data_IF_919195388182
#
_entry.id   IF_919195388182
#
_cell.length_a   1.000
_cell.length_b   1.000
_cell.length_c   1.000
_cell.angle_alpha   90.00
_cell.angle_beta   90.00
_cell.angle_gamma   90.00
#
_symmetry.space_group_name_H-M   'P 1'
#
loop_
_entity.id
_entity.type
_entity.pdbx_description
1 polymer ?
#
# COMPACT_ATOMS: atom_id res chain seq x y z
N UNK A 1 -6.41 -71.78 -15.12
CA UNK A 1 -5.91 -70.57 -16.34
C UNK A 1 -5.75 -69.64 -16.09
N UNK A 2 -4.87 -69.41 -14.58
CA UNK A 2 -5.50 -67.94 -13.88
C UNK A 2 -3.80 -67.65 -13.12
N UNK A 3 -3.22 -67.32 -14.27
CA UNK A 3 -1.63 -66.35 -13.93
C UNK A 3 -1.15 -65.97 -15.30
N UNK A 4 -2.03 -64.53 -15.46
CA UNK A 4 -1.20 -63.60 -16.50
C UNK A 4 -2.17 -62.73 -17.23
N UNK A 5 -2.39 -61.82 -15.76
CA UNK A 5 -3.13 -60.54 -16.07
C UNK A 5 -2.74 -59.66 -15.30
N UNK A 6 -2.19 -58.16 -15.73
CA UNK A 6 -1.61 -57.09 -15.14
C UNK A 6 -2.47 -56.06 -14.09
N UNK A 7 -1.39 -56.27 -12.85
CA UNK A 7 -2.08 -55.25 -11.62
C UNK A 7 -3.46 -54.47 -11.70
N UNK A 8 -3.42 -53.94 -12.95
CA UNK A 8 -5.05 -52.90 -13.05
C UNK A 8 -6.76 -53.85 -14.04
N UNK A 9 -6.39 -54.98 -14.06
CA UNK A 9 -7.54 -56.40 -14.44
C UNK A 9 -7.87 -56.18 -13.36
N UNK A 10 -9.03 -56.21 -12.71
CA UNK A 10 -10.49 -56.63 -11.77
C UNK A 10 -11.00 -58.26 -12.87
N UNK A 11 -10.48 -59.06 -12.15
CA UNK A 11 -11.59 -59.89 -12.60
C UNK A 11 -12.61 -60.48 -11.89
N UNK A 12 -13.96 -60.29 -12.62
CA UNK A 12 -15.60 -60.45 -11.65
C UNK A 12 -15.76 -61.97 -12.40
N UNK A 13 -15.58 -63.05 -11.21
CA UNK A 13 -16.34 -64.17 -11.81
C UNK A 13 -18.25 -63.95 -11.62
N UNK A 14 -18.87 -64.71 -12.57
CA UNK A 14 -20.01 -64.45 -12.63
C UNK A 14 -20.71 -65.63 -12.16
N UNK A 15 -20.48 -66.39 -12.51
CA UNK A 15 -20.69 -67.81 -11.73
C UNK A 15 -20.00 -68.81 -11.13
N UNK A 16 -20.27 -69.79 -10.17
CA UNK A 16 -19.28 -70.52 -9.69
C UNK A 16 -20.14 -71.67 -9.69
N UNK A 17 -19.26 -73.20 -10.30
CA UNK A 17 -20.15 -74.03 -10.83
C UNK A 17 -20.37 -75.08 -9.54
N UNK A 18 -19.79 -74.41 -8.52
CA UNK A 18 -20.01 -75.69 -6.86
C UNK A 18 -20.70 -75.23 -6.29
N UNK A 19 -21.32 -74.12 -6.21
CA UNK A 19 -22.25 -74.12 -5.03
C UNK A 19 -23.64 -73.63 -6.03
N UNK A 20 -24.96 -73.98 -4.52
CA UNK A 20 -26.28 -74.18 -4.60
C UNK A 20 -26.92 -73.21 -5.28
N UNK A 21 -26.36 -71.92 -4.63
CA UNK A 21 -27.56 -70.59 -5.21
C UNK A 21 -26.23 -69.44 -6.57
N UNK A 22 -26.88 -70.09 -7.51
CA UNK A 22 -26.10 -69.74 -8.61
C UNK A 22 -26.34 -68.01 -9.42
N UNK A 23 -28.03 -67.88 -9.04
CA UNK A 23 -28.24 -66.30 -9.19
C UNK A 23 -27.65 -65.23 -8.39
N UNK A 24 -27.72 -65.64 -6.72
CA UNK A 24 -26.92 -65.06 -5.84
C UNK A 24 -25.55 -64.27 -6.37
N UNK A 25 -24.92 -65.19 -7.00
CA UNK A 25 -23.04 -64.94 -7.32
C UNK A 25 -23.47 -64.13 -8.23
N UNK A 26 -24.00 -64.36 -9.43
CA UNK A 26 -24.34 -63.51 -10.55
C UNK A 26 -25.03 -62.08 -10.38
N UNK A 27 -26.00 -61.97 -9.65
CA UNK A 27 -26.39 -60.56 -8.97
C UNK A 27 -24.87 -60.07 -7.99
N UNK A 28 -24.43 -60.42 -7.74
CA UNK A 28 -22.90 -60.15 -6.92
C UNK A 28 -22.14 -59.94 -7.88
N UNK A 29 -21.60 -60.12 -8.85
CA UNK A 29 -21.06 -60.07 -9.81
C UNK A 29 -21.87 -59.08 -10.26
N UNK A 30 -22.82 -58.34 -10.74
CA UNK A 30 -23.67 -57.34 -11.26
C UNK A 30 -23.26 -56.11 -10.20
N UNK A 31 -23.36 -56.39 -9.48
CA UNK A 31 -23.14 -54.94 -8.05
C UNK A 31 -21.12 -55.11 -8.09
N UNK A 32 -20.68 -55.51 -8.01
CA UNK A 32 -19.30 -55.59 -8.51
C UNK A 32 -18.40 -54.55 -9.40
N UNK A 33 -19.33 -55.04 -10.53
CA UNK A 33 -19.28 -54.27 -11.81
C UNK A 33 -19.94 -52.68 -11.48
N UNK A 34 -20.87 -52.58 -10.74
CA UNK A 34 -21.03 -50.92 -10.52
C UNK A 34 -20.62 -50.19 -9.73
N UNK A 35 -19.85 -51.02 -8.69
CA UNK A 35 -18.88 -50.35 -7.83
C UNK A 35 -17.52 -49.75 -8.70
N UNK A 36 -17.18 -50.60 -9.81
CA UNK A 36 -16.29 -50.25 -10.73
C UNK A 36 -16.62 -48.88 -11.57
N UNK A 37 -17.53 -48.57 -11.66
CA UNK A 37 -18.19 -47.19 -12.18
C UNK A 37 -18.74 -47.76 -13.47
N UNK A 38 -19.11 -49.13 -13.65
CA UNK A 38 -19.80 -49.26 -14.86
C UNK A 38 -21.63 -49.11 -14.58
N UNK A 39 -22.58 -49.12 -16.03
CA UNK A 39 -24.20 -48.57 -15.46
C UNK A 39 -25.05 -49.82 -16.13
N UNK A 40 -24.63 -51.18 -15.21
CA UNK A 40 -25.97 -52.17 -15.61
C UNK A 40 -27.22 -51.57 -15.35
N UNK A 41 -28.12 -51.93 -16.97
CA UNK A 41 -29.34 -51.56 -16.62
C UNK A 41 -29.98 -52.93 -16.05
N UNK A 42 -29.86 -52.99 -15.15
CA UNK A 42 -30.31 -54.06 -13.81
C UNK A 42 -31.83 -54.07 -14.03
N UNK A 43 -32.87 -52.76 -14.32
CA UNK A 43 -34.36 -53.02 -14.50
C UNK A 43 -34.62 -53.81 -15.72
N UNK A 44 -34.13 -54.20 -16.84
CA UNK A 44 -34.45 -55.29 -18.00
C UNK A 44 -34.35 -56.30 -17.21
N UNK A 45 -33.60 -56.69 -16.80
CA UNK A 45 -33.61 -58.36 -15.93
C UNK A 45 -35.05 -58.39 -15.26
N UNK A 46 -36.15 -57.51 -15.34
CA UNK A 46 -37.49 -57.75 -14.21
C UNK A 46 -38.65 -57.49 -14.95
N UNK A 47 -39.78 -57.75 -14.99
CA UNK A 47 -40.59 -57.41 -15.48
C UNK A 47 -41.01 -55.82 -15.62
N UNK A 48 -41.60 -55.35 -16.25
CA UNK A 48 -41.38 -53.43 -16.77
C UNK A 48 -42.12 -53.46 -15.51
N UNK A 49 -42.25 -52.37 -14.73
CA UNK A 49 -42.72 -51.81 -13.78
C UNK A 49 -43.78 -50.65 -13.84
N UNK A 50 -44.87 -51.02 -13.40
CA UNK A 50 -46.65 -49.74 -13.72
C UNK A 50 -46.02 -48.78 -12.63
N UNK A 51 -46.32 -47.79 -13.60
CA UNK A 51 -46.45 -46.62 -13.17
C UNK A 51 -47.85 -45.60 -13.13
N UNK A 52 -48.46 -44.88 -12.44
CA UNK A 52 -47.95 -44.48 -10.67
C UNK A 52 -47.78 -45.40 -9.72
N UNK A 53 -46.81 -45.52 -9.06
CA UNK A 53 -46.37 -46.30 -7.78
C UNK A 53 -47.50 -46.02 -6.97
N UNK A 54 -47.74 -47.22 -5.96
CA UNK A 54 -48.54 -47.40 -5.15
C UNK A 54 -48.22 -46.40 -4.08
N UNK A 55 -49.08 -45.69 -3.55
CA UNK A 55 -49.68 -45.57 -1.53
C UNK A 55 -48.92 -46.14 -1.04
N UNK A 56 -47.68 -45.23 -0.39
CA UNK A 56 -47.62 -45.84 0.67
C UNK A 56 -45.42 -46.36 0.19
N UNK A 57 -45.52 -46.57 -1.14
CA UNK A 57 -44.26 -46.43 -1.47
C UNK A 57 -42.82 -45.42 -0.86
N UNK A 58 -42.33 -45.99 0.03
CA UNK A 58 -41.51 -45.40 0.82
C UNK A 58 -40.31 -43.73 -0.31
N UNK A 59 -40.42 -43.02 0.66
CA UNK A 59 -39.50 -41.43 -0.14
C UNK A 59 -38.39 -42.16 -0.26
N UNK A 60 -37.64 -41.24 -1.36
CA UNK A 60 -36.09 -41.59 -2.00
C UNK A 60 -35.53 -40.18 -1.34
N UNK A 61 -36.11 -39.27 -0.82
CA UNK A 61 -35.57 -37.94 -0.61
C UNK A 61 -34.45 -38.40 0.09
N UNK A 62 -35.01 -38.60 1.58
CA UNK A 62 -34.40 -38.67 3.24
C UNK A 62 -33.29 -39.83 2.81
N UNK A 63 -32.95 -40.45 1.92
CA UNK A 63 -32.04 -41.59 1.76
C UNK A 63 -30.79 -40.68 0.85
N UNK A 64 -30.98 -39.89 0.49
CA UNK A 64 -29.57 -39.23 -0.58
C UNK A 64 -29.21 -38.37 0.47
N UNK A 65 -27.74 -38.46 0.95
CA UNK A 65 -26.88 -37.44 1.63
C UNK A 65 -25.88 -37.07 0.63
N UNK A 66 -25.72 -35.81 0.76
CA UNK A 66 -24.59 -34.85 0.40
C UNK A 66 -23.12 -34.77 1.71
N UNK A 67 -22.05 -34.81 1.09
CA UNK A 67 -20.78 -34.01 1.83
C UNK A 67 -21.56 -33.04 2.05
N UNK A 68 -21.24 -32.14 3.72
CA UNK A 68 -21.48 -31.10 3.97
C UNK A 68 -20.13 -30.52 4.82
N UNK A 69 -19.35 -31.75 4.48
CA UNK A 69 -18.07 -30.93 5.42
C UNK A 69 -17.59 -29.26 5.12
N UNK A 70 -18.09 -28.68 4.52
CA UNK A 70 -17.46 -27.19 4.31
C UNK A 70 -18.87 -26.79 4.20
N UNK A 71 -18.67 -25.45 5.10
CA UNK A 71 -19.34 -24.92 5.66
C UNK A 71 -19.50 -23.64 4.86
N UNK A 72 -20.14 -23.32 4.37
CA UNK A 72 -21.03 -21.75 3.63
C UNK A 72 -21.35 -20.46 4.41
N UNK A 73 -21.09 -19.33 3.92
CA UNK A 73 -21.18 -18.35 4.13
C UNK A 73 -22.34 -18.12 4.52
N UNK A 74 -23.39 -17.91 5.12
CA UNK A 74 -24.70 -17.44 5.60
C UNK A 74 -25.24 -16.32 5.89
N UNK A 75 -26.04 -15.22 5.33
CA UNK A 75 -25.90 -13.91 5.54
C UNK A 75 -27.11 -14.06 6.58
N UNK A 76 -26.43 -14.34 8.32
CA UNK A 76 -27.36 -13.95 9.42
C UNK A 76 -27.99 -12.71 9.72
N UNK A 77 -29.03 -12.47 9.43
CA UNK A 77 -29.85 -11.33 9.53
C UNK A 77 -29.86 -10.94 11.21
N UNK A 78 -28.91 -9.95 11.57
CA UNK A 78 -28.94 -9.50 13.02
C UNK A 78 -29.70 -8.18 12.78
N UNK A 79 -30.93 -8.85 13.30
CA UNK A 79 -32.00 -7.41 13.65
C UNK A 79 -30.87 -5.96 14.12
N UNK A 80 -31.10 -5.08 13.53
CA UNK A 80 -30.32 -3.81 13.49
C UNK A 80 -30.62 -3.51 15.29
N UNK A 81 -29.35 -3.89 16.03
CA UNK A 81 -29.47 -3.51 17.29
C UNK A 81 -29.33 -1.26 17.28
N UNK A 82 -30.27 -1.16 17.70
CA UNK A 82 -30.55 0.40 17.63
C UNK A 82 -29.43 1.15 18.34
N UNK A 83 -28.45 1.69 17.84
CA UNK A 83 -27.41 2.18 18.76
C UNK A 83 -27.61 3.09 19.67
N UNK A 84 -28.27 2.91 20.63
CA UNK A 84 -28.29 3.93 21.57
C UNK A 84 -26.86 4.64 22.16
N UNK A 85 -25.96 4.62 21.91
CA UNK A 85 -24.41 4.74 22.08
C UNK A 85 -24.67 6.12 21.37
N UNK A 86 -24.10 7.50 21.97
CA UNK A 86 -23.88 8.96 21.74
C UNK A 86 -22.29 8.95 21.29
N UNK A 87 -21.20 7.75 21.22
CA UNK A 87 -20.22 7.29 20.27
C UNK A 87 -20.09 6.59 20.12
N UNK A 88 -19.14 6.32 19.51
CA UNK A 88 -18.96 5.17 17.99
C UNK A 88 -17.30 4.97 17.93
N UNK A 89 -17.18 3.82 18.59
CA UNK A 89 -15.40 3.49 18.70
C UNK A 89 -15.43 2.77 16.94
N UNK A 90 -14.33 3.71 16.00
CA UNK A 90 -14.00 2.90 15.08
C UNK A 90 -12.41 2.83 14.94
N UNK A 91 -12.01 1.42 14.63
CA UNK A 91 -10.90 1.14 14.77
C UNK A 91 -10.38 1.18 13.08
N UNK A 92 -9.44 1.79 13.17
CA UNK A 92 -8.63 2.12 11.61
C UNK A 92 -7.57 1.45 11.90
N UNK A 93 -6.58 0.90 10.53
CA UNK A 93 -5.54 -0.24 10.45
C UNK A 93 -5.44 -0.65 9.52
N UNK A 94 -4.25 -0.47 8.92
CA UNK A 94 -3.56 -0.69 7.59
C UNK A 94 -3.43 -2.06 7.16
N UNK A 95 -3.37 -2.99 8.66
CA UNK A 95 -3.91 -4.16 8.37
C UNK A 95 -5.20 -4.95 7.87
N UNK A 96 -6.02 -4.08 7.49
CA UNK A 96 -7.43 -4.31 7.51
C UNK A 96 -7.56 -4.08 6.04
N UNK A 97 -8.07 -5.05 5.51
CA UNK A 97 -7.87 -4.78 3.49
C UNK A 97 -8.75 -3.46 3.20
N UNK A 98 -10.30 -3.05 4.23
CA UNK A 98 -11.02 -1.89 3.83
C UNK A 98 -9.93 -0.85 3.86
N UNK A 99 -8.72 -0.69 4.59
CA UNK A 99 -8.17 0.34 5.00
C UNK A 99 -6.60 0.81 5.06
N UNK A 100 -6.15 -0.81 3.68
CA UNK A 100 -5.14 -0.49 3.33
C UNK A 100 -4.96 0.57 2.41
N UNK A 101 -6.00 0.69 1.91
CA UNK A 101 -5.36 2.52 0.77
C UNK A 101 -5.10 3.51 1.42
N UNK A 102 -5.18 3.83 3.10
CA UNK A 102 -5.04 4.29 3.75
C UNK A 102 -3.54 4.99 3.41
N UNK A 103 -2.77 3.42 3.43
CA UNK A 103 -1.29 3.94 3.02
C UNK A 103 -0.42 4.66 2.28
N UNK A 104 -1.62 4.94 1.35
CA UNK A 104 -0.92 5.99 0.14
C UNK A 104 -1.23 7.47 0.58
N UNK A 105 -1.78 7.92 1.72
CA UNK A 105 -1.54 9.28 1.71
C UNK A 105 -0.66 9.76 2.87
N UNK A 106 0.98 10.17 2.09
CA UNK A 106 2.01 10.17 2.88
C UNK A 106 2.17 11.62 2.93
N UNK A 107 2.31 12.52 3.82
CA UNK A 107 2.66 13.84 4.16
C UNK A 107 4.47 13.89 4.79
N UNK A 108 4.98 14.71 4.27
CA UNK A 108 6.38 14.88 5.04
C UNK A 108 6.68 13.26 5.48
N UNK A 109 6.68 11.99 4.64
CA UNK A 109 7.30 10.82 4.81
C UNK A 109 6.50 10.21 5.75
N UNK A 110 5.60 10.55 6.59
CA UNK A 110 4.55 9.97 7.52
C UNK A 110 3.35 10.04 6.49
N UNK A 111 2.76 8.91 7.44
CA UNK A 111 1.26 8.14 6.80
C UNK A 111 0.39 8.81 7.50
N UNK A 112 0.00 10.19 6.99
CA UNK A 112 -1.14 10.98 8.03
C UNK A 112 -2.50 10.43 7.67
N UNK A 113 -3.62 10.59 8.84
CA UNK A 113 -4.94 10.36 8.37
C UNK A 113 -5.32 11.39 7.63
N UNK A 114 -6.13 11.12 6.65
CA UNK A 114 -6.63 12.22 5.45
C UNK A 114 -7.50 12.51 6.00
N UNK A 115 -8.29 13.96 6.01
CA UNK A 115 -9.28 14.36 6.91
C UNK A 115 -10.56 14.29 6.13
N UNK A 116 -10.61 13.79 5.05
CA UNK A 116 -12.10 13.01 4.27
C UNK A 116 -12.25 11.94 5.18
N UNK A 117 -11.62 10.75 5.80
CA UNK A 117 -12.14 9.92 6.63
C UNK A 117 -12.68 10.35 8.07
N UNK A 118 -12.04 11.26 8.61
CA UNK A 118 -12.85 11.71 9.83
C UNK A 118 -14.25 11.87 9.10
N UNK A 119 -14.72 12.82 8.19
CA UNK A 119 -15.69 13.20 7.50
C UNK A 119 -16.62 11.70 7.13
N UNK A 120 -16.25 11.30 6.33
CA UNK A 120 -16.84 9.91 5.92
C UNK A 120 -17.76 9.34 7.64
N UNK A 121 -16.87 9.23 8.51
CA UNK A 121 -17.05 9.00 9.84
C UNK A 121 -18.22 9.00 10.27
N UNK A 122 -18.04 10.88 10.52
CA UNK A 122 -19.37 11.03 10.58
C UNK A 122 -20.42 11.00 9.87
N UNK A 123 -20.08 11.19 8.71
CA UNK A 123 -21.47 11.16 7.79
C UNK A 123 -22.34 10.20 7.59
N UNK A 124 -20.90 8.63 8.18
CA UNK A 124 -21.91 7.38 8.71
C UNK A 124 -22.63 7.28 9.77
N UNK A 125 -22.05 8.12 10.65
CA UNK A 125 -22.77 8.41 12.06
C UNK A 125 -23.86 8.84 11.94
N UNK A 126 -24.45 10.21 10.75
CA UNK A 126 -25.58 10.58 10.92
C UNK A 126 -26.29 9.78 10.24
N UNK A 127 -26.12 9.14 8.89
CA UNK A 127 -27.12 8.32 8.39
C UNK A 127 -27.63 7.04 8.79
N UNK A 128 -26.89 6.89 9.81
CA UNK A 128 -27.26 5.61 10.74
C UNK A 128 -28.30 6.32 11.77
N UNK A 129 -28.73 7.20 11.60
CA UNK A 129 -29.84 8.00 12.65
C UNK A 129 -29.89 7.90 14.19
N UNK A 130 -29.31 8.82 14.63
CA UNK A 130 -29.92 9.36 16.05
C UNK A 130 -28.62 10.42 16.46
N UNK A 131 -28.42 11.62 15.58
CA UNK A 131 -27.44 12.68 16.27
C UNK A 131 -28.21 14.04 16.23
N UNK A 132 -28.39 14.47 16.98
CA UNK A 132 -28.73 16.34 17.56
C UNK A 132 -27.19 16.40 17.68
N UNK A 133 -26.96 17.03 16.79
CA UNK A 133 -25.85 18.37 16.59
C UNK A 133 -26.01 19.53 17.58
N UNK A 134 -25.55 19.31 18.83
CA UNK A 134 -26.10 20.44 19.75
C UNK A 134 -24.68 20.89 20.21
N UNK A 135 -24.83 22.22 19.47
CA UNK A 135 -23.75 23.64 19.60
C UNK A 135 -24.61 24.34 20.51
N UNK A 136 -24.76 23.79 22.04
CA UNK A 136 -25.04 25.26 22.83
C UNK A 136 -26.31 24.65 23.31
N UNK A 137 -27.20 26.07 23.74
CA UNK A 137 -28.92 25.20 24.39
C UNK A 137 -29.76 25.26 22.81
N UNK A 138 -29.52 24.83 21.70
CA UNK A 138 -30.18 24.98 20.95
C UNK A 138 -29.75 24.27 19.68
N UNK A 139 -30.94 23.10 19.53
CA UNK A 139 -30.92 21.99 18.29
C UNK A 139 -30.43 22.44 17.12
N UNK A 140 -30.09 22.16 16.03
CA UNK A 140 -29.68 22.65 14.59
C UNK A 140 -30.41 21.77 13.75
N UNK A 141 -31.97 22.30 13.61
CA UNK A 141 -32.66 20.91 12.89
C UNK A 141 -32.81 21.87 11.87
N UNK A 142 -32.12 20.79 10.84
CA UNK A 142 -32.51 21.35 9.12
C UNK A 142 -31.00 22.01 8.77
N UNK A 143 -29.99 21.16 8.19
CA UNK A 143 -29.21 21.15 7.06
C UNK A 143 -29.60 21.14 5.82
N UNK A 144 -30.59 21.96 5.45
CA UNK A 144 -31.16 22.06 4.16
C UNK A 144 -30.10 22.99 3.21
N UNK A 145 -29.58 21.95 2.91
CA UNK A 145 -28.25 22.40 1.47
C UNK A 145 -29.26 22.86 0.89
N UNK A 146 -28.59 24.31 0.65
CA UNK A 146 -28.66 24.94 -0.67
C UNK A 146 -27.48 24.20 -1.81
N UNK A 147 -27.84 23.91 -2.90
CA UNK A 147 -27.06 23.56 -3.82
C UNK A 147 -26.85 24.86 -4.78
N UNK A 148 -25.29 24.75 -4.70
CA UNK A 148 -25.11 25.86 -5.67
C UNK A 148 -25.45 26.21 -7.08
N UNK A 149 -26.29 27.51 -7.08
CA UNK A 149 -26.83 27.88 -8.51
C UNK A 149 -26.15 27.34 -9.36
N UNK A 150 -26.32 26.50 -10.46
CA UNK A 150 -26.28 25.86 -11.11
C UNK A 150 -25.45 27.24 -12.79
N UNK A 151 -25.75 27.99 -12.27
CA UNK A 151 -25.95 29.94 -13.14
C UNK A 151 -24.23 30.15 -12.68
N UNK A 152 -23.62 29.51 -11.80
CA UNK A 152 -22.64 29.78 -11.20
C UNK A 152 -21.35 29.03 -11.58
N UNK A 153 -21.72 27.97 -12.23
CA UNK A 153 -20.70 27.09 -12.68
C UNK A 153 -20.38 27.14 -14.01
N UNK A 154 -20.01 28.65 -14.78
CA UNK A 154 -19.44 28.93 -15.50
C UNK A 154 -18.68 27.75 -15.97
N UNK A 155 -18.55 27.43 -17.30
CA UNK A 155 -17.54 26.37 -17.82
C UNK A 155 -16.22 27.86 -18.32
N UNK A 156 -15.41 27.95 -17.27
CA UNK A 156 -13.79 29.18 -17.96
C UNK A 156 -13.67 27.72 -19.00
N UNK A 157 -14.02 27.68 -20.35
CA UNK A 157 -13.36 27.23 -21.42
C UNK A 157 -11.91 27.69 -22.34
N UNK A 158 -11.50 28.60 -20.69
CA UNK A 158 -9.97 29.12 -21.14
C UNK A 158 -9.12 28.37 -20.56
N UNK A 159 -9.25 27.74 -19.82
CA UNK A 159 -8.17 26.67 -18.88
C UNK A 159 -7.77 25.39 -19.24
N UNK A 160 -6.55 25.51 -20.38
CA UNK A 160 -6.34 24.44 -20.49
C UNK A 160 -5.80 23.64 -19.71
N UNK A 161 -5.59 22.16 -19.89
CA UNK A 161 -5.02 21.23 -19.17
C UNK A 161 -3.48 20.88 -19.32
N UNK A 162 -2.44 21.54 -18.97
CA UNK A 162 -1.20 21.91 -19.89
C UNK A 162 -0.39 20.49 -18.77
N UNK A 163 -0.44 20.51 -17.46
CA UNK A 163 -0.11 19.14 -16.48
C UNK A 163 -0.77 18.03 -16.38
N UNK A 164 0.20 17.06 -16.49
CA UNK A 164 0.22 15.66 -16.97
C UNK A 164 0.15 15.14 -14.81
N UNK A 165 -0.06 14.11 -15.07
CA UNK A 165 0.08 13.18 -13.53
C UNK A 165 1.58 13.46 -12.86
N UNK A 166 2.50 13.10 -14.00
CA UNK A 166 4.02 13.28 -13.60
C UNK A 166 4.05 14.97 -13.56
N UNK A 167 3.79 15.75 -13.79
CA UNK A 167 4.18 17.09 -13.44
C UNK A 167 3.39 17.52 -12.36
N UNK A 168 2.09 16.93 -11.81
CA UNK A 168 1.40 17.32 -10.83
C UNK A 168 1.89 16.53 -9.85
N UNK A 169 2.55 15.44 -9.46
CA UNK A 169 2.54 14.70 -8.83
C UNK A 169 4.67 15.07 -8.41
N UNK A 170 4.91 15.37 -9.00
CA UNK A 170 6.14 15.98 -9.22
C UNK A 170 6.27 17.28 -8.39
N UNK A 171 5.45 18.02 -8.28
CA UNK A 171 4.72 19.68 -7.69
C UNK A 171 4.57 18.81 -6.49
N UNK A 172 3.53 18.90 -6.24
CA UNK A 172 2.96 17.94 -4.91
C UNK A 172 4.10 17.34 -3.93
N UNK A 173 5.07 16.88 -4.71
CA UNK A 173 6.28 16.24 -4.29
C UNK A 173 7.33 17.36 -3.48
N UNK A 174 7.55 18.13 -4.75
CA UNK A 174 8.20 19.49 -3.73
C UNK A 174 7.52 20.24 -3.15
N UNK A 175 6.19 20.07 -2.96
CA UNK A 175 5.68 21.03 -1.47
C UNK A 175 5.90 19.92 -0.59
N UNK A 176 6.09 18.61 -0.35
CA UNK A 176 6.32 17.49 0.69
C UNK A 176 5.60 16.46 0.52
N UNK A 177 4.17 16.31 -0.20
CA UNK A 177 3.30 15.44 -0.55
C UNK A 177 3.74 14.21 -0.94
N UNK A 178 3.63 13.18 -0.45
CA UNK A 178 4.44 11.73 -1.35
C UNK A 178 3.36 10.95 -1.79
N UNK A 179 2.16 11.23 -2.38
CA UNK A 179 0.40 10.24 -2.83
C UNK A 179 1.45 9.35 -3.48
N UNK A 180 0.91 8.16 -2.94
CA UNK A 180 0.73 6.87 -3.93
C UNK A 180 -0.62 6.26 -4.16
N UNK A 181 -0.90 5.39 -4.56
CA UNK A 181 -2.20 4.13 -4.73
C UNK A 181 -3.13 4.81 -5.03
N UNK A 182 -4.51 5.00 -4.20
CA UNK A 182 -5.60 5.68 -4.83
C UNK A 182 -5.68 7.11 -4.41
N UNK A 183 -4.67 7.93 -3.93
CA UNK A 183 -4.18 8.91 -3.74
C UNK A 183 -3.42 9.73 -5.23
N UNK A 184 -2.94 8.88 -5.88
CA UNK A 184 -2.54 9.16 -7.35
C UNK A 184 -3.23 8.95 -8.39
N UNK A 185 -4.37 9.72 -8.88
CA UNK A 185 -5.46 9.66 -9.30
C UNK A 185 -5.80 10.85 -10.09
N UNK A 186 -5.31 12.51 -10.21
CA UNK A 186 -5.26 13.87 -11.04
C UNK A 186 -4.59 13.26 -12.42
N UNK A 187 -5.28 13.02 -13.13
CA UNK A 187 -4.43 12.84 -14.48
C UNK A 187 -4.10 14.38 -15.07
N UNK A 188 -4.82 15.36 -15.02
CA UNK A 188 -4.34 16.60 -15.84
C UNK A 188 -5.20 17.84 -15.28
N UNK A 189 -4.16 18.76 -15.04
CA UNK A 189 -4.46 20.08 -14.25
C UNK A 189 -4.57 21.15 -15.08
N UNK A 190 -5.18 22.08 -15.06
CA UNK A 190 -4.57 23.89 -15.71
C UNK A 190 -3.23 24.04 -14.53
N UNK A 191 -2.47 25.02 -15.12
CA UNK A 191 -1.17 26.04 -14.66
C UNK A 191 -1.46 26.19 -13.49
N UNK A 192 -2.81 26.99 -13.24
CA UNK A 192 -3.61 27.81 -12.77
C UNK A 192 -4.10 26.75 -11.15
N UNK A 193 -3.85 25.16 -11.25
CA UNK A 193 -4.96 24.14 -10.43
C UNK A 193 -6.30 24.61 -10.23
N UNK A 194 -7.11 24.93 -11.28
CA UNK A 194 -8.62 25.21 -11.03
C UNK A 194 -9.37 24.22 -11.82
N UNK A 195 -8.74 24.16 -12.92
CA UNK A 195 -9.32 23.04 -13.92
C UNK A 195 -8.34 21.49 -14.22
N UNK A 196 -9.38 20.22 -13.69
CA UNK A 196 -8.22 19.19 -14.04
C UNK A 196 -9.54 18.21 -14.30
N UNK A 197 -9.03 16.76 -14.42
CA UNK A 197 -9.88 15.45 -14.51
C UNK A 197 -9.33 14.66 -12.92
N UNK A 198 -9.70 13.71 -12.52
CA UNK A 198 -9.49 12.82 -11.56
C UNK A 198 -10.22 10.99 -12.31
N UNK A 199 -9.57 10.58 -12.12
CA UNK A 199 -9.83 9.04 -12.42
C UNK A 199 -10.75 8.85 -10.97
N UNK A 200 -12.17 8.19 -11.61
CA UNK A 200 -12.80 7.70 -10.07
C UNK A 200 -11.62 6.30 -9.73
N UNK A 201 -12.21 6.43 -8.67
CA UNK A 201 -11.66 5.11 -7.99
C UNK A 201 -12.57 3.69 -7.27
N UNK A 202 -13.32 4.07 -7.61
CA UNK A 202 -14.95 3.11 -6.87
C UNK A 202 -14.67 3.58 -4.98
N UNK A 203 -14.18 4.41 -4.60
CA UNK A 203 -13.44 4.84 -3.20
C UNK A 203 -13.77 6.83 -3.48
N UNK A 204 -15.02 6.93 -2.39
CA UNK A 204 -15.24 8.49 -2.02
C UNK A 204 -14.07 8.99 -1.20
N UNK A 205 -13.50 8.04 -0.03
CA UNK A 205 -12.57 8.56 0.68
C UNK A 205 -10.89 9.29 -0.70
N UNK A 206 -11.06 8.35 -1.39
CA UNK A 206 -9.64 8.96 -1.89
C UNK A 206 -10.31 9.65 -3.30
N UNK A 207 -11.20 9.64 -3.47
CA UNK A 207 -11.52 10.72 -4.81
C UNK A 207 -12.24 11.92 -4.57
N UNK A 208 -12.32 12.58 -2.94
CA UNK A 208 -12.54 13.76 -2.09
C UNK A 208 -11.16 14.19 -1.74
N UNK A 209 -10.24 13.11 -1.38
CA UNK A 209 -8.70 13.49 -1.45
C UNK A 209 -8.16 13.51 -2.51
N UNK A 210 -8.08 13.25 -3.74
CA UNK A 210 -7.68 13.99 -4.43
C UNK A 210 -8.34 15.06 -5.08
N UNK A 211 -9.86 15.48 -4.89
CA UNK A 211 -10.21 16.96 -5.23
C UNK A 211 -9.61 17.73 -4.35
N UNK A 212 -9.01 17.50 -2.79
CA UNK A 212 -8.10 18.55 -2.18
C UNK A 212 -6.61 18.43 -2.47
N UNK A 213 -6.16 17.54 -3.20
CA UNK A 213 -4.77 17.82 -4.09
C UNK A 213 -4.90 18.84 -5.19
N UNK A 214 -6.14 19.25 -5.63
CA UNK A 214 -6.04 19.88 -6.41
C UNK A 214 -6.65 21.45 -6.16
N UNK A 215 -7.21 21.70 -4.79
CA UNK A 215 -6.95 23.11 -4.15
C UNK A 215 -5.58 22.92 -3.49
N UNK A 216 -4.85 22.09 -3.26
CA UNK A 216 -3.73 22.35 -2.59
C UNK A 216 -2.80 22.87 -3.72
N UNK A 217 -2.51 21.97 -5.62
CA UNK A 217 -2.29 23.02 -6.37
C UNK A 217 -2.51 23.93 -6.58
N UNK A 218 -3.14 24.74 -6.32
CA UNK A 218 -3.88 26.27 -6.94
C UNK A 218 -3.34 27.26 -5.93
N UNK A 219 -2.64 26.95 -4.57
CA UNK A 219 -2.54 27.64 -3.91
C UNK A 219 -1.02 28.13 -4.05
N UNK A 220 -0.47 29.45 -4.63
CA UNK A 220 1.03 29.98 -4.91
C UNK A 220 1.75 29.66 -3.65
N UNK A 221 1.42 29.06 -2.68
CA UNK A 221 2.74 28.59 -1.37
C UNK A 221 2.87 27.88 -1.25
N UNK A 222 4.08 26.96 -0.71
CA UNK A 222 4.99 26.19 -0.78
C UNK A 222 4.46 25.17 0.49
N UNK A 223 3.54 25.70 1.26
CA UNK A 223 3.06 25.50 2.22
C UNK A 223 2.33 24.27 2.37
N UNK A 224 2.46 23.37 3.86
CA UNK A 224 1.69 22.41 3.61
C UNK A 224 0.08 22.84 4.71
N UNK A 225 -0.83 22.11 4.09
CA UNK A 225 -2.25 22.65 4.50
C UNK A 225 -3.04 21.51 4.92
N UNK A 226 -3.74 21.95 6.00
CA UNK A 226 -5.01 20.74 6.45
C UNK A 226 -6.53 21.40 6.22
N UNK A 227 -7.55 20.85 6.12
CA UNK A 227 -8.81 20.71 5.22
C UNK A 227 -9.69 20.33 6.51
N UNK A 228 -11.33 20.85 6.22
CA UNK A 228 -12.05 20.57 6.63
C UNK A 228 -13.65 21.01 5.77
N UNK A 229 -14.69 20.23 5.60
CA UNK A 229 -15.54 20.39 4.47
C UNK A 229 -16.98 19.47 5.38
N UNK A 230 -17.79 20.07 4.34
CA UNK A 230 -19.15 19.12 4.29
C UNK A 230 -19.78 18.66 2.83
N UNK A 231 -20.39 17.87 2.33
CA UNK A 231 -20.72 17.60 0.83
C UNK A 231 -21.54 16.29 1.04
N UNK A 232 -22.06 16.37 -0.53
CA UNK A 232 -23.74 15.54 -0.84
C UNK A 232 -22.84 14.38 -2.61
N UNK A 233 -23.63 13.76 -2.71
CA UNK A 233 -22.99 12.52 -3.98
C UNK A 233 -24.13 12.52 -4.60
N UNK A 234 -23.41 12.23 -6.54
CA UNK A 234 -24.34 11.78 -7.60
C UNK A 234 -23.41 11.16 -8.73
N UNK A 235 -23.69 9.99 -8.53
CA UNK A 235 -23.61 9.32 -10.29
C UNK A 235 -22.21 9.61 -11.26
N UNK A 236 -21.71 8.24 -11.93
CA UNK A 236 -20.74 7.74 -12.23
C UNK A 236 -20.01 7.82 -13.63
N UNK A 237 -18.50 8.63 -14.14
CA UNK A 237 -18.07 8.36 -15.15
C UNK A 237 -16.92 7.99 -14.79
N UNK A 238 -16.01 7.58 -15.42
CA UNK A 238 -14.53 6.94 -15.39
C UNK A 238 -13.80 7.79 -15.50
N UNK A 239 -13.88 8.68 -15.40
CA UNK A 239 -12.88 10.34 -15.20
C UNK A 239 -14.20 11.41 -14.96
N UNK A 240 -13.67 12.02 -14.20
CA UNK A 240 -14.44 12.98 -13.88
C UNK A 240 -13.77 14.41 -14.01
N UNK A 241 -14.33 16.03 -14.34
CA UNK A 241 -14.03 16.87 -14.32
C UNK A 241 -14.34 17.59 -12.59
N UNK A 242 -12.74 18.18 -12.60
CA UNK A 242 -12.88 18.80 -11.19
C UNK A 242 -12.81 20.50 -11.47
N UNK A 243 -13.07 21.31 -10.98
CA UNK A 243 -12.89 23.03 -11.07
C UNK A 243 -13.10 23.25 -9.76
N UNK A 244 -12.18 24.32 -9.17
CA UNK A 244 -12.27 25.36 -8.30
C UNK A 244 -12.92 26.79 -8.69
N UNK A 245 -13.61 27.10 -7.86
CA UNK A 245 -14.26 28.30 -7.85
C UNK A 245 -13.75 29.22 -6.48
N UNK A 246 -12.73 29.99 -7.01
CA UNK A 246 -12.28 31.10 -5.93
C UNK A 246 -13.20 31.93 -5.02
N UNK A 247 -14.07 32.50 -6.04
CA UNK A 247 -15.17 33.30 -5.49
C UNK A 247 -16.34 32.69 -4.71
N UNK A 248 -16.17 31.22 -5.02
CA UNK A 248 -17.18 30.29 -4.11
C UNK A 248 -16.72 29.66 -3.04
N UNK A 249 -15.33 30.04 -3.24
CA UNK A 249 -14.43 29.36 -1.77
C UNK A 249 -15.20 27.69 -2.03
N UNK A 250 -15.13 27.43 -3.42
CA UNK A 250 -15.63 25.97 -3.44
C UNK A 250 -14.73 24.81 -5.01
N UNK A 251 -14.61 23.72 -4.39
CA UNK A 251 -14.32 22.18 -5.31
C UNK A 251 -15.31 21.87 -5.74
N UNK A 252 -15.95 21.40 -7.04
CA UNK A 252 -16.74 20.86 -7.58
C UNK A 252 -16.40 19.72 -8.12
N UNK A 253 -17.39 18.64 -8.48
CA UNK A 253 -16.15 17.31 -9.15
C UNK A 253 -17.40 16.14 -8.99
N UNK A 254 -18.20 16.00 -10.56
CA UNK A 254 -19.33 14.94 -10.29
C UNK A 254 -20.48 15.76 -9.59
N UNK A 255 -20.85 14.84 -8.70
CA UNK A 255 -21.87 15.32 -7.31
C UNK A 255 -21.38 15.84 -6.41
N UNK A 256 -20.13 15.82 -6.11
CA UNK A 256 -19.29 16.16 -4.96
C UNK A 256 -18.96 17.64 -4.99
N UNK A 257 -19.78 18.28 -4.01
CA UNK A 257 -19.24 19.85 -3.78
C UNK A 257 -18.38 20.43 -2.29
N UNK A 258 -17.56 20.60 -2.41
CA UNK A 258 -16.55 21.11 -0.77
C UNK A 258 -16.01 22.34 -1.15
N UNK A 259 -17.31 23.37 0.02
CA UNK A 259 -17.19 24.46 0.13
C UNK A 259 -16.38 24.71 1.78
N UNK A 260 -16.06 26.13 2.29
CA UNK A 260 -15.19 26.71 2.84
C UNK A 260 -13.86 26.53 3.41
N UNK A 261 -13.38 26.20 2.37
CA UNK A 261 -11.76 25.10 2.82
C UNK A 261 -10.83 26.51 3.46
N UNK A 262 -10.50 25.96 5.19
CA UNK A 262 -9.77 26.68 5.23
C UNK A 262 -8.44 26.05 5.56
N UNK A 263 -7.55 26.24 5.45
CA UNK A 263 -6.04 25.83 5.57
C UNK A 263 -5.14 26.03 6.28
N UNK A 264 -4.01 25.67 7.12
CA UNK A 264 -3.37 26.14 8.26
C UNK A 264 -1.95 25.62 7.56
N UNK A 265 -0.62 25.95 7.49
CA UNK A 265 0.61 25.93 7.27
C UNK A 265 0.74 24.82 8.25
N UNK A 266 1.57 24.35 7.84
CA UNK A 266 2.35 23.33 8.72
C UNK A 266 3.79 23.16 8.50
N UNK A 267 4.47 23.14 9.54
CA UNK A 267 5.85 23.40 9.48
C UNK A 267 6.53 22.21 8.81
N UNK A 268 7.29 22.60 7.94
CA UNK A 268 8.30 21.66 6.77
C UNK A 268 9.09 20.67 8.08
N UNK A 269 9.49 19.44 8.22
CA UNK A 269 10.61 19.55 8.65
C UNK A 269 12.44 19.69 7.85
N UNK A 270 13.36 20.23 8.37
CA UNK A 270 14.41 20.77 7.78
C UNK A 270 15.24 19.04 7.52
N UNK A 271 15.07 18.57 6.45
CA UNK A 271 16.01 17.71 6.51
C UNK A 271 17.48 18.13 5.92
N UNK A 272 18.50 18.38 6.96
CA UNK A 272 19.78 19.32 6.94
C UNK A 272 20.64 18.03 6.20
N UNK A 273 20.12 18.03 5.02
CA UNK A 273 21.18 17.62 3.56
C UNK A 273 22.69 19.00 3.91
N UNK A 274 23.32 18.66 4.20
CA UNK A 274 24.54 20.04 4.14
C UNK A 274 25.13 19.38 3.01
N UNK A 275 25.13 20.40 1.93
CA UNK A 275 25.54 19.65 0.45
C UNK A 275 27.00 20.86 1.35
N UNK A 276 27.97 19.63 0.61
CA UNK A 276 29.62 19.71 0.47
C UNK A 276 30.01 20.04 -0.39
N UNK A 277 30.52 21.23 -0.46
CA UNK A 277 31.32 22.03 -2.18
C UNK A 277 32.50 21.78 -1.97
N UNK A 278 33.01 21.06 -2.69
CA UNK A 278 34.44 20.54 -3.23
C UNK A 278 34.93 21.42 -4.63
N UNK A 279 36.33 21.97 -4.27
CA UNK A 279 36.99 22.45 -5.63
C UNK A 279 37.88 21.99 -6.32
N UNK A 280 38.05 22.03 -7.22
CA UNK A 280 38.91 21.16 -7.76
C UNK A 280 40.21 22.23 -8.49
N UNK A 281 41.21 22.44 -7.89
CA UNK A 281 42.48 23.16 -8.52
C UNK A 281 43.50 22.54 -9.05
N UNK A 282 44.42 22.30 -9.64
CA UNK A 282 45.31 22.03 -10.14
C UNK A 282 46.99 22.33 -8.94
N UNK A 283 47.46 21.23 -8.82
CA UNK A 283 48.43 21.54 -7.36
C UNK A 283 49.66 21.15 -8.33
N UNK A 284 50.80 21.83 -8.67
CA UNK A 284 51.69 21.08 -8.42
C UNK A 284 52.51 20.40 -8.24
N UNK A 285 53.06 19.42 -8.33
CA UNK A 285 54.00 18.09 -7.78
C UNK A 285 54.54 18.58 -7.21
N UNK A 286 55.60 20.26 -7.32
CA UNK A 286 57.07 20.33 -6.35
C UNK A 286 56.65 22.14 -6.64
N UNK A 287 55.58 22.77 -5.85
CA UNK A 287 55.65 24.17 -5.84
C UNK A 287 55.93 24.70 -4.62
N UNK A 288 56.17 23.89 -3.80
CA UNK A 288 56.55 25.14 -2.65
C UNK A 288 56.09 25.96 -1.84
N UNK A 289 54.63 25.61 -2.08
CA UNK A 289 53.93 26.45 -1.44
C UNK A 289 53.04 25.98 -0.22
N UNK A 290 52.81 27.24 0.78
CA UNK A 290 52.53 27.13 1.83
C UNK A 290 51.21 26.05 2.13
N UNK A 291 50.81 24.97 2.56
CA UNK A 291 49.66 24.17 2.93
C UNK A 291 49.22 23.56 3.97
N UNK A 292 48.14 24.05 4.48
CA UNK A 292 47.43 23.29 5.99
C UNK A 292 47.48 21.60 5.66
N UNK A 293 48.01 20.92 6.68
CA UNK A 293 48.14 20.19 7.09
C UNK A 293 47.13 18.47 6.66
N UNK A 294 45.76 19.59 7.15
CA UNK A 294 44.64 18.88 6.74
C UNK A 294 44.36 18.64 5.19
N UNK A 295 44.59 19.55 4.14
CA UNK A 295 44.44 19.70 2.78
C UNK A 295 45.79 18.59 2.17
N UNK A 296 47.03 18.50 2.61
CA UNK A 296 48.15 17.34 2.67
C UNK A 296 47.85 16.53 2.53
N UNK A 297 47.23 16.00 3.69
CA UNK A 297 46.50 14.44 4.43
C UNK A 297 45.78 14.24 3.06
N UNK A 298 44.53 15.12 2.78
CA UNK A 298 43.69 14.93 1.95
C UNK A 298 44.08 14.09 0.68
N UNK A 299 45.22 15.38 0.07
CA UNK A 299 45.53 15.10 -1.34
C UNK A 299 46.29 13.89 -1.36
N UNK A 300 46.76 13.49 -0.38
CA UNK A 300 47.91 11.79 -0.20
C UNK A 300 46.89 11.18 -0.35
N UNK A 301 45.64 11.03 0.29
CA UNK A 301 44.94 10.18 0.11
C UNK A 301 44.07 9.88 -0.88
N UNK A 302 43.80 11.11 -1.49
CA UNK A 302 43.19 11.09 -3.09
C UNK A 302 44.16 10.77 -4.07
N UNK A 303 45.41 11.03 -3.83
CA UNK A 303 46.13 10.40 -5.18
C UNK A 303 46.38 8.53 -4.76
N UNK A 304 46.84 8.53 -3.61
CA UNK A 304 46.50 6.96 -3.09
C UNK A 304 45.62 5.64 -3.55
N UNK A 305 43.97 6.79 -3.23
CA UNK A 305 43.14 5.94 -3.97
C UNK A 305 42.84 6.47 -5.74
N UNK A 306 43.63 7.23 -6.16
CA UNK A 306 42.96 7.15 -7.83
C UNK A 306 44.37 6.07 -8.46
N UNK A 307 45.30 6.25 -7.95
CA UNK A 307 46.73 5.11 -8.18
C UNK A 307 46.28 3.32 -7.92
N UNK A 308 45.39 3.21 -7.27
CA UNK A 308 45.48 1.96 -6.50
C UNK A 308 43.88 1.41 -6.73
N UNK A 309 42.84 2.15 -7.38
CA UNK A 309 41.49 1.54 -7.30
C UNK A 309 40.88 1.00 -6.13
N UNK A 310 41.22 1.29 -5.26
CA UNK A 310 41.16 0.52 -3.60
C UNK A 310 39.58 1.15 -3.61
N UNK A 311 38.57 0.13 -3.04
CA UNK A 311 37.44 0.47 -2.41
C UNK A 311 37.48 -0.01 -1.02
N UNK A 312 38.09 -0.62 -0.24
CA UNK A 312 38.78 -1.18 0.73
C UNK A 312 39.69 -0.90 1.65
N UNK A 313 39.77 -0.17 2.56
CA UNK A 313 41.25 0.35 2.75
C UNK A 313 41.79 0.22 4.23
N UNK A 314 42.99 -0.18 4.26
CA UNK A 314 43.34 -0.03 5.71
C UNK A 314 44.14 0.83 5.74
N UNK A 315 44.11 1.88 7.04
CA UNK A 315 45.10 2.70 7.13
C UNK A 315 45.72 2.52 8.32
N UNK A 316 47.08 2.24 8.90
CA UNK A 316 48.08 2.22 9.53
C UNK A 316 48.92 3.62 10.01
N UNK A 317 48.91 4.31 11.22
CA UNK A 317 49.59 5.43 11.68
C UNK A 317 50.32 4.94 12.46
N UNK A 318 51.64 4.59 12.18
CA UNK A 318 52.81 4.53 13.30
C UNK A 318 53.48 5.32 13.89
N UNK A 319 53.44 4.92 14.97
CA UNK A 319 54.26 5.72 16.33
C UNK A 319 55.33 4.85 16.89
N UNK A 320 56.61 5.58 16.49
CA UNK A 320 57.70 4.72 17.63
C UNK A 320 57.60 6.01 19.10
N UNK A 321 58.03 4.78 20.12
CA UNK A 321 57.96 4.98 21.64
C UNK A 321 58.72 6.21 22.14
N UNK A 322 59.47 6.82 20.99
CA UNK A 322 59.71 8.33 21.90
C UNK A 322 59.35 9.79 21.04
N UNK A 323 58.32 9.65 20.56
CA UNK A 323 57.73 10.36 19.92
C UNK A 323 56.78 10.95 21.27
N UNK A 324 56.62 11.80 21.71
CA UNK A 324 55.70 12.45 22.16
C UNK A 324 54.23 13.26 21.26
N UNK A 325 53.74 12.30 20.91
CA UNK A 325 52.10 12.53 19.86
C UNK A 325 50.79 13.25 21.37
N UNK A 326 51.05 14.61 20.62
CA UNK A 326 49.28 14.49 21.51
C UNK A 326 48.03 14.07 20.32
N UNK A 327 46.85 13.88 20.96
CA UNK A 327 45.20 13.58 20.19
C UNK A 327 45.59 14.76 18.87
N UNK A 328 45.57 15.50 19.00
CA UNK A 328 45.85 17.25 17.60
C UNK A 328 46.88 16.61 17.19
N UNK A 329 47.97 16.12 16.82
CA UNK A 329 49.26 15.36 15.89
C UNK A 329 48.89 14.33 15.41
N UNK A 330 47.74 13.29 15.72
CA UNK A 330 47.63 12.35 14.37
C UNK A 330 46.78 12.68 13.39
N UNK A 331 47.48 11.99 12.27
CA UNK A 331 46.62 12.41 11.04
C UNK A 331 45.57 10.64 10.80
N UNK A 332 45.41 9.95 11.51
CA UNK A 332 44.10 9.11 11.48
C UNK A 332 42.35 9.83 11.65
N UNK A 333 42.28 11.12 12.15
CA UNK A 333 41.15 11.59 12.55
C UNK A 333 41.00 12.16 11.26
N UNK A 334 41.57 13.03 10.56
CA UNK A 334 41.88 13.90 9.77
C UNK A 334 41.77 12.58 8.17
N UNK A 335 42.45 11.38 8.07
CA UNK A 335 41.77 10.48 6.94
C UNK A 335 40.20 10.18 6.78
N UNK A 336 39.92 9.67 8.03
CA UNK A 336 38.98 9.22 8.57
C UNK A 336 37.69 9.90 8.41
N UNK A 337 37.62 11.26 8.22
CA UNK A 337 37.22 12.43 7.50
C UNK A 337 36.81 12.54 6.32
N UNK A 338 38.58 12.31 5.62
CA UNK A 338 38.49 12.47 4.21
C UNK A 338 37.86 10.88 3.64
N UNK A 339 37.77 9.58 4.14
CA UNK A 339 37.47 8.58 3.69
C UNK A 339 36.00 8.80 4.12
N UNK A 340 35.55 9.51 4.97
CA UNK A 340 33.79 9.53 5.39
C UNK A 340 33.03 10.24 4.52
N UNK A 341 34.04 10.99 3.10
CA UNK A 341 33.19 11.97 2.66
C UNK A 341 32.79 10.93 0.93
N UNK A 342 34.24 10.44 1.03
CA UNK A 342 34.02 9.37 -0.17
C UNK A 342 32.55 8.23 -0.11
N UNK A 343 31.86 8.43 -1.57
CA UNK A 343 30.84 8.00 -0.65
C UNK A 343 30.94 6.20 -1.56
N UNK A 344 31.95 5.88 -1.82
CA UNK A 344 32.16 4.10 -2.28
C UNK A 344 33.00 3.76 -1.58
N UNK A 345 33.74 4.25 -0.44
CA UNK A 345 35.29 3.38 0.34
C UNK A 345 34.56 2.75 1.27
N UNK A 346 34.95 2.04 1.83
CA UNK A 346 34.65 1.59 3.23
C UNK A 346 36.07 1.58 3.68
N UNK A 347 36.06 2.40 4.91
CA UNK A 347 37.92 2.39 6.18
C UNK A 347 37.69 1.28 7.09
N UNK A 348 38.52 0.57 7.39
CA UNK A 348 38.83 -0.16 8.99
C UNK A 348 40.10 0.37 9.33
N UNK A 349 40.32 1.83 10.14
CA UNK A 349 41.58 2.06 10.78
C UNK A 349 41.83 1.28 12.07
N UNK A 350 43.18 1.14 12.40
CA UNK A 350 43.84 0.09 13.35
C UNK A 350 45.07 1.03 13.78
N UNK A 351 45.45 1.23 14.96
CA UNK A 351 46.78 1.92 15.68
C UNK A 351 47.83 0.71 15.83
N UNK A 352 48.58 1.36 15.34
CA UNK A 352 49.62 -0.37 16.08
C UNK A 352 50.64 0.52 16.58
N UNK A 353 50.88 0.40 18.04
CA UNK A 353 52.21 0.33 18.20
C UNK A 353 53.32 -0.90 18.71
N UNK A 354 54.55 -0.81 17.87
CA UNK A 354 55.39 -1.84 18.28
C UNK A 354 56.15 -2.08 19.42
N UNK A 355 55.66 -3.11 20.41
CA UNK A 355 56.42 -3.33 21.39
C UNK A 355 57.18 -4.39 20.75
N UNK A 356 58.73 -4.39 20.65
CA UNK A 356 60.08 -4.54 20.51
C UNK A 356 60.19 -5.72 21.67
N UNK A 357 60.72 -7.16 21.63
CA UNK A 357 60.85 -8.26 23.08
C UNK A 357 62.35 -7.75 22.34
N UNK A 358 63.18 -7.70 23.70
CA UNK A 358 64.42 -8.67 24.19
C UNK A 358 64.63 -8.47 25.80
N UNK A 359 65.02 -9.15 26.28
CA UNK A 359 64.79 -10.97 26.55
C UNK A 359 64.87 -10.40 28.50
N UNK A 360 64.62 -11.98 28.75
CA UNK A 360 64.54 -11.67 30.30
C UNK A 360 65.71 -11.94 30.56
N UNK A 361 66.52 -11.43 31.47
CA UNK A 361 67.38 -11.77 32.22
C UNK A 361 67.20 -10.91 33.42
N UNK A 362 66.42 -11.45 34.79
CA UNK A 362 67.64 -11.91 35.72
C UNK A 362 66.86 -13.39 36.41
#
# INVERSE_FOLDING_TARGET
MAKSLKSTVLLISLCEHSKKNTIQSFLKGIGDLYNIGFQPQIASLYPPVQFPVSRGTPMISPLVRWDHSEDYFFYRYSGYDKIFSRERIVTISIAIKEFEYLSGHITDGKNLLPVIVYLLLIWQMIGSNNFEIIEGDKSVDDIACEKLPVQFLSNSDEDNEYMNTEDIYKELRLRGYQYTGLFHLLKSASITGKSGHIRWPINYTAFMGNMLQMKILSFNSKNHYAFLSHYKSVDFVTDLPVHIYDCLDAIVSGGIEICGIKATAISRRLTKIQTIYEEYSFIPYRDNAMMSLKDVVRMSVHIALECYEMINIRVIEFIEDSDIVLLDDLFTPIVQEVLNNLPLVRSNLTNSLTQNNTPTHT
#
